data_IF_833371245367
#
_entry.id   IF_833371245367
#
_cell.length_a   1.000
_cell.length_b   1.000
_cell.length_c   1.000
_cell.angle_alpha   90.00
_cell.angle_beta   90.00
_cell.angle_gamma   90.00
#
_symmetry.space_group_name_H-M   'P 1'
#
loop_
_entity.id
_entity.type
_entity.pdbx_description
1 polymer ?
#
# COMPACT_ATOMS: atom_id res chain seq x y z
N UNK A 1 -24.31 -6.71 -5.43
CA UNK A 1 -23.85 -6.51 -3.82
C UNK A 1 -25.47 -6.70 -3.92
N UNK A 2 -25.79 -7.07 -2.14
CA UNK A 2 -27.09 -6.75 -1.80
C UNK A 2 -27.27 -5.32 -1.76
N UNK A 3 -26.28 -4.27 -1.69
CA UNK A 3 -27.00 -2.30 -1.94
C UNK A 3 -27.33 -2.25 -3.54
N UNK A 4 -27.21 -3.35 -4.29
CA UNK A 4 -27.44 -2.81 -5.85
C UNK A 4 -28.50 -3.79 -6.75
N UNK A 5 -28.82 -4.74 -5.45
CA UNK A 5 -30.09 -6.01 -5.74
C UNK A 5 -31.15 -5.09 -6.16
N UNK A 6 -31.66 -5.99 -7.16
CA UNK A 6 -33.24 -4.53 -7.27
C UNK A 6 -33.29 -3.26 -7.28
N UNK A 7 -32.10 -2.65 -7.69
CA UNK A 7 -31.81 -1.00 -7.98
C UNK A 7 -33.18 -0.74 -9.08
N UNK A 8 -33.14 -1.24 -10.04
CA UNK A 8 -34.55 -1.11 -11.06
C UNK A 8 -35.39 -2.01 -10.75
N UNK A 9 -36.28 -1.80 -10.10
CA UNK A 9 -37.69 -2.52 -9.41
C UNK A 9 -38.80 -1.55 -9.48
N UNK A 10 -40.20 -2.10 -9.12
CA UNK A 10 -41.49 -1.43 -9.76
C UNK A 10 -41.69 -0.21 -9.57
N UNK A 11 -41.07 -0.17 -8.33
CA UNK A 11 -41.34 2.11 -7.59
C UNK A 11 -40.08 2.70 -8.65
N UNK A 12 -39.10 2.33 -8.56
CA UNK A 12 -38.07 3.26 -9.59
C UNK A 12 -38.43 2.81 -11.35
N UNK A 13 -39.07 2.01 -11.76
CA UNK A 13 -39.43 1.93 -13.02
C UNK A 13 -40.47 2.91 -13.08
N UNK A 14 -41.40 2.97 -11.99
CA UNK A 14 -42.63 3.84 -12.09
C UNK A 14 -42.33 5.24 -12.12
N UNK A 15 -41.26 5.94 -11.71
CA UNK A 15 -40.75 7.25 -12.13
C UNK A 15 -39.85 7.84 -12.88
N UNK A 16 -39.61 6.28 -13.76
CA UNK A 16 -39.22 6.50 -14.88
C UNK A 16 -39.83 7.64 -16.17
N UNK A 17 -39.44 8.14 -17.00
CA UNK A 17 -40.18 8.80 -18.51
C UNK A 17 -41.11 7.44 -19.18
N UNK A 18 -42.18 7.56 -18.89
CA UNK A 18 -43.07 7.21 -20.54
C UNK A 18 -42.35 6.70 -21.56
N UNK A 19 -42.23 5.65 -22.04
CA UNK A 19 -41.72 5.02 -22.72
C UNK A 19 -40.06 5.21 -23.06
N UNK A 20 -39.56 4.43 -21.95
CA UNK A 20 -37.51 4.27 -21.53
C UNK A 20 -37.66 3.07 -22.34
N UNK A 21 -36.88 2.79 -22.55
CA UNK A 21 -35.58 1.51 -22.56
C UNK A 21 -34.76 1.33 -21.95
N UNK A 22 -34.46 -0.36 -21.56
CA UNK A 22 -33.98 -0.73 -20.68
C UNK A 22 -32.84 -1.58 -21.06
N UNK A 23 -31.20 -1.23 -21.07
CA UNK A 23 -30.38 -1.88 -21.64
C UNK A 23 -29.92 -2.73 -20.35
N UNK A 24 -29.63 -3.83 -19.93
CA UNK A 24 -28.82 -4.52 -19.35
C UNK A 24 -27.67 -5.81 -19.98
N UNK A 25 -26.59 -4.77 -19.96
CA UNK A 25 -25.54 -5.81 -20.04
C UNK A 25 -24.14 -5.89 -19.24
N UNK A 26 -24.69 -4.97 -17.40
CA UNK A 26 -24.04 -5.36 -17.14
C UNK A 26 -24.21 -6.70 -15.48
N UNK A 27 -24.55 -6.69 -15.52
CA UNK A 27 -25.08 -8.35 -13.99
C UNK A 27 -26.36 -7.74 -13.71
N UNK A 28 -26.75 -9.59 -13.97
CA UNK A 28 -28.36 -10.81 -13.49
C UNK A 28 -28.25 -9.48 -12.34
N UNK A 29 -29.89 -9.72 -11.58
CA UNK A 29 -30.26 -9.36 -10.50
C UNK A 29 -30.02 -7.86 -10.05
N UNK A 30 -29.77 -6.91 -10.63
CA UNK A 30 -30.06 -5.18 -11.03
C UNK A 30 -31.11 -4.82 -11.26
N UNK A 31 -31.92 -5.74 -12.18
CA UNK A 31 -33.11 -5.40 -12.27
C UNK A 31 -34.25 -6.21 -12.04
N UNK A 32 -34.84 -5.85 -11.21
CA UNK A 32 -36.41 -6.76 -11.10
C UNK A 32 -36.73 -7.35 -11.93
N UNK A 33 -36.67 -8.72 -12.68
CA UNK A 33 -37.35 -9.15 -14.18
C UNK A 33 -39.13 -9.31 -13.53
N UNK A 34 -39.42 -9.81 -13.07
CA UNK A 34 -40.78 -9.21 -12.81
C UNK A 34 -41.96 -8.34 -12.99
N UNK A 35 -40.88 -7.20 -12.20
CA UNK A 35 -41.15 -5.48 -12.23
C UNK A 35 -40.87 -4.81 -13.54
N UNK A 36 -39.96 -5.18 -14.49
CA UNK A 36 -39.58 -4.97 -15.92
C UNK A 36 -40.60 -5.51 -17.00
N UNK A 37 -41.01 -6.59 -16.49
CA UNK A 37 -42.27 -7.18 -17.56
C UNK A 37 -43.15 -6.78 -17.10
N UNK A 38 -44.48 -6.47 -16.15
CA UNK A 38 -45.18 -5.71 -15.99
C UNK A 38 -44.98 -4.31 -16.59
N UNK A 39 -44.07 -3.60 -16.43
CA UNK A 39 -43.82 -2.21 -16.60
C UNK A 39 -43.58 -2.37 -18.74
N UNK A 40 -43.13 -3.48 -19.40
CA UNK A 40 -43.59 -3.78 -20.39
C UNK A 40 -44.83 -4.25 -21.14
N UNK A 41 -45.72 -4.71 -20.14
CA UNK A 41 -47.13 -5.25 -20.71
C UNK A 41 -48.21 -4.26 -20.34
N UNK A 42 -47.80 -2.69 -19.41
CA UNK A 42 -48.54 -2.16 -19.70
C UNK A 42 -47.77 -0.61 -20.71
N UNK A 43 -46.87 -0.90 -21.42
CA UNK A 43 -46.32 0.02 -22.38
C UNK A 43 -45.82 1.44 -21.65
N UNK A 44 -45.75 1.23 -20.22
CA UNK A 44 -44.55 1.90 -19.49
C UNK A 44 -43.06 2.08 -19.95
N UNK A 45 -42.44 0.89 -20.24
CA UNK A 45 -41.04 0.66 -20.61
C UNK A 45 -41.33 0.28 -22.11
N UNK A 46 -41.18 0.78 -23.18
CA UNK A 46 -41.27 1.22 -24.50
C UNK A 46 -40.57 -0.45 -25.32
N UNK A 47 -39.39 -0.43 -24.31
CA UNK A 47 -38.46 -2.03 -25.08
C UNK A 47 -37.34 -2.46 -23.70
N UNK A 48 -37.22 -3.26 -24.20
CA UNK A 48 -36.03 -3.69 -23.41
C UNK A 48 -34.62 -5.06 -23.99
N UNK A 49 -33.56 -4.75 -23.76
CA UNK A 49 -32.47 -5.61 -23.98
C UNK A 49 -31.25 -6.14 -23.06
N UNK A 50 -31.60 -7.20 -22.87
CA UNK A 50 -30.68 -8.00 -21.52
C UNK A 50 -29.54 -9.36 -22.17
N UNK A 51 -28.22 -8.92 -21.95
CA UNK A 51 -27.63 -9.78 -21.98
C UNK A 51 -27.11 -10.87 -20.75
N UNK A 52 -27.72 -10.50 -19.34
CA UNK A 52 -27.29 -10.89 -18.67
C UNK A 52 -29.07 -11.16 -17.34
N UNK A 53 -29.05 -12.14 -16.48
CA UNK A 53 -29.83 -12.45 -15.77
C UNK A 53 -29.86 -12.93 -14.29
N UNK A 54 -30.86 -12.83 -13.52
CA UNK A 54 -30.66 -13.14 -12.42
C UNK A 54 -30.18 -14.39 -12.07
N UNK A 55 -30.31 -15.79 -13.00
CA UNK A 55 -30.05 -16.63 -12.84
C UNK A 55 -29.48 -17.21 -13.90
N UNK A 56 -28.61 -17.43 -14.39
CA UNK A 56 -27.13 -18.15 -15.19
C UNK A 56 -26.95 -19.51 -15.11
N UNK A 57 -27.16 -20.19 -16.28
CA UNK A 57 -27.70 -19.63 -17.39
C UNK A 57 -29.04 -20.03 -17.12
N UNK A 58 -29.87 -18.86 -17.91
CA UNK A 58 -31.31 -18.73 -17.64
C UNK A 58 -31.98 -19.14 -19.04
N UNK A 59 -32.33 -20.41 -18.81
CA UNK A 59 -33.67 -20.93 -19.25
C UNK A 59 -34.43 -20.61 -19.36
N UNK A 60 -34.92 -20.31 -18.75
CA UNK A 60 -36.13 -19.91 -18.49
C UNK A 60 -36.60 -18.45 -17.48
N UNK A 61 -36.84 -17.65 -18.11
CA UNK A 61 -37.17 -16.15 -17.13
C UNK A 61 -38.30 -15.35 -18.20
N UNK A 62 -38.76 -14.22 -17.27
CA UNK A 62 -39.96 -13.48 -17.72
C UNK A 62 -40.11 -12.58 -18.73
N UNK A 63 -38.86 -12.42 -18.98
CA UNK A 63 -38.62 -11.52 -20.30
C UNK A 63 -38.60 -12.31 -21.07
N UNK A 64 -38.55 -13.61 -21.43
CA UNK A 64 -38.38 -14.05 -23.01
C UNK A 64 -39.49 -14.92 -23.54
N UNK A 65 -39.45 -14.35 -24.60
CA UNK A 65 -40.37 -14.36 -25.44
C UNK A 65 -41.43 -13.01 -25.60
N UNK A 66 -40.94 -12.02 -24.92
CA UNK A 66 -41.95 -10.52 -24.69
C UNK A 66 -41.68 -10.16 -26.25
N UNK A 67 -42.34 -9.00 -26.97
CA UNK A 67 -42.36 -9.14 -28.71
C UNK A 67 -41.24 -7.26 -28.67
N UNK A 68 -41.17 -7.07 -27.47
CA UNK A 68 -40.45 -5.79 -26.78
C UNK A 68 -39.20 -5.74 -26.33
N UNK A 69 -38.76 -7.43 -26.59
CA UNK A 69 -37.27 -7.68 -25.49
C UNK A 69 -36.56 -8.35 -26.41
N UNK A 70 -35.43 -7.93 -26.47
CA UNK A 70 -34.46 -8.38 -27.08
C UNK A 70 -32.90 -9.47 -25.70
N UNK A 71 -32.58 -10.89 -26.37
CA UNK A 71 -32.07 -11.58 -24.92
C UNK A 71 -30.41 -12.03 -25.94
N UNK A 72 -29.91 -12.11 -24.86
CA UNK A 72 -28.68 -12.71 -25.47
C UNK A 72 -28.15 -13.69 -24.32
N UNK A 73 -27.01 -14.67 -24.67
CA UNK A 73 -26.76 -15.69 -23.48
C UNK A 73 -25.31 -15.37 -23.05
N UNK A 74 -25.34 -13.89 -22.61
CA UNK A 74 -24.40 -13.35 -21.67
C UNK A 74 -22.99 -13.63 -22.74
N UNK A 75 -23.27 -13.01 -23.79
CA UNK A 75 -22.72 -12.62 -25.08
C UNK A 75 -21.30 -11.72 -24.91
N UNK A 76 -21.60 -10.77 -24.04
CA UNK A 76 -20.69 -9.58 -23.93
C UNK A 76 -19.18 -9.75 -23.97
N UNK A 77 -18.45 -10.61 -23.18
CA UNK A 77 -17.11 -11.09 -23.01
C UNK A 77 -17.09 -12.79 -23.97
N UNK A 78 -17.81 -12.94 -24.97
CA UNK A 78 -17.77 -14.48 -25.43
C UNK A 78 -17.70 -14.08 -26.71
N UNK A 79 -17.86 -13.27 -27.50
CA UNK A 79 -17.38 -13.04 -28.99
C UNK A 79 -15.75 -12.93 -29.25
N UNK A 80 -15.86 -13.70 -30.14
CA UNK A 80 -14.02 -13.65 -30.65
C UNK A 80 -13.37 -12.41 -30.55
N UNK A 81 -14.20 -11.15 -31.18
CA UNK A 81 -13.48 -10.15 -31.07
C UNK A 81 -13.46 -9.57 -29.86
N UNK A 82 -14.33 -9.92 -28.99
CA UNK A 82 -14.22 -9.21 -27.51
C UNK A 82 -13.02 -10.48 -26.52
N UNK A 83 -12.58 -11.53 -26.95
CA UNK A 83 -11.48 -12.17 -26.55
C UNK A 83 -10.26 -11.93 -26.97
N UNK A 84 -10.55 -11.29 -28.21
CA UNK A 84 -9.21 -11.12 -28.60
C UNK A 84 -8.34 -10.20 -28.27
N UNK A 85 -9.20 -8.98 -28.20
CA UNK A 85 -9.54 -7.29 -27.40
C UNK A 85 -8.81 -7.57 -25.67
N UNK A 86 -9.96 -8.70 -25.24
CA UNK A 86 -9.00 -8.38 -23.79
C UNK A 86 -8.06 -9.25 -23.60
N UNK A 87 -7.36 -10.24 -24.07
CA UNK A 87 -5.74 -11.19 -24.70
C UNK A 87 -5.14 -9.83 -24.56
N UNK A 88 -5.12 -8.85 -25.77
CA UNK A 88 -4.52 -7.70 -26.12
C UNK A 88 -4.18 -7.05 -25.06
N UNK A 89 -5.43 -6.40 -24.23
CA UNK A 89 -5.27 -5.97 -23.13
C UNK A 89 -4.99 -6.10 -22.18
N UNK A 90 -4.49 -7.82 -21.87
CA UNK A 90 -4.20 -8.42 -20.37
C UNK A 90 -3.05 -7.95 -20.55
N UNK A 91 -2.16 -8.38 -21.81
CA UNK A 91 -0.62 -8.98 -22.39
C UNK A 91 0.20 -7.35 -22.20
N UNK A 92 -0.51 -6.09 -22.75
CA UNK A 92 -0.14 -4.66 -22.69
C UNK A 92 -0.06 -4.33 -21.07
N UNK A 93 -1.02 -5.01 -20.30
CA UNK A 93 -0.72 -4.42 -18.82
C UNK A 93 0.09 -5.21 -18.20
N UNK A 94 0.36 -6.55 -18.47
CA UNK A 94 1.13 -7.29 -17.74
C UNK A 94 2.39 -6.99 -18.33
N UNK A 95 2.87 -6.37 -19.66
CA UNK A 95 3.89 -6.14 -19.92
C UNK A 95 4.61 -4.74 -19.48
N UNK A 96 3.50 -3.55 -19.21
CA UNK A 96 4.19 -2.76 -19.05
C UNK A 96 4.19 -2.99 -16.90
N UNK A 97 3.85 -3.47 -16.70
CA UNK A 97 3.39 -3.57 -14.87
C UNK A 97 5.19 -4.40 -14.97
N UNK A 98 5.32 -5.43 -15.79
CA UNK A 98 6.73 -6.27 -15.59
C UNK A 98 7.68 -5.61 -15.76
N UNK A 99 7.84 -4.59 -17.04
CA UNK A 99 8.70 -3.78 -17.62
C UNK A 99 9.11 -2.36 -16.69
N UNK A 100 7.71 -1.51 -16.57
CA UNK A 100 7.79 -0.31 -16.42
C UNK A 100 7.24 -0.23 -14.70
N UNK A 101 6.47 -1.14 -14.12
CA UNK A 101 5.85 -0.98 -12.88
C UNK A 101 4.59 0.12 -13.20
N UNK A 102 3.89 -0.03 -14.34
CA UNK A 102 2.83 0.56 -14.60
C UNK A 102 1.51 -0.23 -14.03
N UNK A 103 0.44 0.20 -13.40
CA UNK A 103 -0.55 -0.19 -12.57
C UNK A 103 -1.77 -0.10 -13.24
N UNK A 104 -2.42 -0.88 -14.43
CA UNK A 104 -4.08 0.17 -15.05
C UNK A 104 -5.11 -1.14 -14.67
N UNK A 105 -6.08 -0.18 -14.44
CA UNK A 105 -7.50 -1.42 -14.26
C UNK A 105 -7.18 -2.39 -13.26
N UNK A 106 -6.38 -1.77 -11.63
CA UNK A 106 -6.27 -2.75 -10.87
C UNK A 106 -6.85 -2.31 -10.17
N UNK A 107 -8.57 -3.80 -9.69
CA UNK A 107 -9.31 -3.41 -8.74
C UNK A 107 -9.27 -3.21 -7.20
N UNK A 108 -8.11 -3.75 -6.62
CA UNK A 108 -7.31 -3.31 -5.27
C UNK A 108 -6.52 -2.61 -5.32
N UNK A 109 -5.93 -1.73 -6.01
CA UNK A 109 -4.71 -1.08 -5.99
C UNK A 109 -4.88 0.27 -6.68
N UNK A 110 -4.73 1.67 -6.67
CA UNK A 110 -4.34 2.86 -7.47
C UNK A 110 -3.73 2.01 -8.69
N UNK A 111 -4.21 2.67 -9.93
CA UNK A 111 -3.87 2.83 -10.59
C UNK A 111 -2.56 3.66 -10.70
N UNK A 112 -1.43 3.29 -11.42
CA UNK A 112 -0.08 3.96 -11.24
C UNK A 112 0.36 4.19 -13.14
N UNK A 113 0.39 5.36 -13.47
CA UNK A 113 0.77 5.40 -15.70
C UNK A 113 2.05 4.63 -15.35
N UNK A 114 2.06 4.14 -17.01
CA UNK A 114 3.63 4.11 -17.31
C UNK A 114 4.77 5.55 -17.21
N UNK A 115 4.00 6.63 -17.47
CA UNK A 115 5.25 8.10 -16.68
C UNK A 115 5.31 8.29 -15.39
N UNK A 116 3.88 8.13 -14.56
CA UNK A 116 3.83 7.97 -13.17
C UNK A 116 5.21 6.90 -12.49
N UNK A 117 4.96 5.59 -13.05
CA UNK A 117 5.69 5.09 -12.31
C UNK A 117 7.25 5.56 -12.10
N UNK A 118 7.98 5.76 -12.91
CA UNK A 118 9.62 5.95 -12.70
C UNK A 118 10.08 6.83 -11.52
N UNK A 119 8.97 7.76 -11.62
CA UNK A 119 8.76 8.52 -10.35
C UNK A 119 8.08 8.20 -8.96
N UNK A 120 7.27 7.87 -9.15
CA UNK A 120 6.69 6.95 -7.65
C UNK A 120 7.63 5.33 -7.01
N UNK A 121 8.64 4.73 -8.10
CA UNK A 121 8.97 3.70 -7.76
C UNK A 121 9.85 3.99 -5.78
N UNK A 122 11.10 5.13 -6.67
CA UNK A 122 11.94 5.63 -5.46
C UNK A 122 10.79 5.70 -4.02
N UNK A 123 9.95 6.45 -4.06
CA UNK A 123 9.31 6.74 -2.61
C UNK A 123 8.38 5.38 -2.40
N UNK A 124 8.08 4.69 -3.28
CA UNK A 124 7.36 3.31 -3.01
C UNK A 124 8.62 2.19 -1.99
N UNK A 125 9.50 2.57 -2.68
CA UNK A 125 10.66 1.76 -2.23
C UNK A 125 11.01 2.45 -0.34
N UNK A 126 11.20 3.82 -0.22
CA UNK A 126 11.02 4.57 0.85
C UNK A 126 9.80 3.82 1.58
N UNK A 127 9.17 4.36 1.32
CA UNK A 127 7.92 4.11 2.05
C UNK A 127 7.64 2.57 2.59
N UNK A 128 8.11 1.91 1.67
CA UNK A 128 8.19 0.09 2.47
C UNK A 128 9.52 -0.05 3.74
N UNK A 129 11.09 0.99 2.89
CA UNK A 129 11.64 0.48 4.14
C UNK A 129 11.48 1.26 5.62
N UNK A 130 10.93 2.37 5.47
CA UNK A 130 10.85 3.19 6.32
C UNK A 130 9.24 2.59 7.32
N UNK A 131 8.59 1.38 6.57
CA UNK A 131 7.61 0.98 7.02
C UNK A 131 8.17 -0.44 8.15
N UNK A 132 8.58 -1.24 7.40
CA UNK A 132 9.65 -2.41 7.67
C UNK A 132 11.16 -1.74 8.77
N UNK A 133 11.87 -0.73 8.70
CA UNK A 133 12.47 -0.23 10.26
C UNK A 133 11.54 -0.22 11.32
N UNK A 134 10.09 0.60 11.19
CA UNK A 134 9.62 1.10 12.42
C UNK A 134 9.16 -0.43 13.03
N UNK A 135 8.55 -1.25 12.07
CA UNK A 135 7.77 -3.02 12.21
C UNK A 135 9.23 -3.94 13.06
N UNK A 136 10.13 -3.78 12.09
CA UNK A 136 11.07 -4.53 13.11
C UNK A 136 11.71 -4.23 14.01
N UNK A 137 11.28 -2.34 14.59
CA UNK A 137 11.53 -2.10 16.19
C UNK A 137 9.94 -2.00 16.96
N UNK A 138 9.01 -2.64 16.50
CA UNK A 138 8.09 -2.43 17.31
C UNK A 138 8.37 -4.02 17.96
N UNK A 139 7.31 -4.21 19.41
CA UNK A 139 7.29 -5.41 20.23
C UNK A 139 5.99 -5.55 20.59
N UNK A 140 4.84 -4.44 20.23
CA UNK A 140 3.68 -4.22 20.89
C UNK A 140 2.49 -4.33 20.11
N UNK A 141 1.43 -4.47 20.39
CA UNK A 141 0.24 -3.92 19.15
C UNK A 141 0.20 -2.75 18.80
N UNK A 142 0.22 -2.08 17.83
CA UNK A 142 0.06 -1.18 17.33
C UNK A 142 -1.75 -0.63 17.35
N UNK A 143 -1.76 0.35 17.45
CA UNK A 143 -3.13 1.40 17.96
C UNK A 143 -3.15 2.32 16.39
N UNK A 144 -2.20 2.63 16.30
CA UNK A 144 -2.46 4.32 15.29
C UNK A 144 -1.08 3.60 14.74
N UNK A 145 -1.08 4.76 13.07
CA UNK A 145 -0.11 4.87 12.11
C UNK A 145 -0.60 6.33 11.23
N UNK A 146 0.60 7.07 11.80
CA UNK A 146 0.34 8.39 11.16
C UNK A 146 1.26 8.78 9.98
N UNK A 147 0.98 8.73 8.66
CA UNK A 147 1.98 9.15 7.68
C UNK A 147 1.64 10.69 7.23
N UNK A 148 2.44 11.17 7.01
CA UNK A 148 2.65 12.77 6.45
C UNK A 148 3.44 12.35 5.56
N UNK A 149 3.36 13.23 4.36
CA UNK A 149 3.64 13.33 3.00
C UNK A 149 4.18 15.15 2.99
N UNK A 150 5.06 15.47 2.53
CA UNK A 150 5.64 16.72 2.98
C UNK A 150 6.14 17.40 1.16
N UNK A 151 5.64 17.86 0.22
CA UNK A 151 6.71 18.90 -0.67
C UNK A 151 5.97 17.75 -1.95
N UNK A 152 6.77 17.13 -2.82
CA UNK A 152 6.46 16.84 -4.14
C UNK A 152 5.75 15.41 -4.00
N UNK A 153 5.93 14.93 -3.08
CA UNK A 153 5.78 13.42 -2.92
C UNK A 153 4.42 13.33 -2.49
N UNK A 154 3.50 14.82 -1.80
CA UNK A 154 2.26 14.86 -0.98
C UNK A 154 1.51 14.83 -2.61
N UNK A 155 1.87 15.44 -4.28
CA UNK A 155 1.03 15.02 -4.91
C UNK A 155 1.27 13.97 -5.92
N UNK A 156 1.90 12.75 -5.27
CA UNK A 156 1.92 11.50 -5.51
C UNK A 156 0.48 10.83 -5.71
N UNK A 157 0.54 9.28 -5.60
CA UNK A 157 -0.11 8.05 -5.80
C UNK A 157 -0.04 7.90 -4.05
N UNK A 158 -0.09 8.78 -2.86
CA UNK A 158 -0.37 8.78 -1.54
C UNK A 158 -0.93 7.31 -0.86
N UNK A 159 -1.90 6.71 -1.78
CA UNK A 159 -2.75 5.88 -1.70
C UNK A 159 -1.62 4.86 -1.51
N UNK A 160 -0.87 4.36 -2.59
CA UNK A 160 0.50 3.39 -2.83
C UNK A 160 1.28 3.20 -1.95
N UNK A 161 1.44 4.84 -1.43
CA UNK A 161 3.10 4.74 -0.31
C UNK A 161 2.68 4.69 0.74
N UNK A 162 1.21 4.58 1.11
CA UNK A 162 0.65 4.31 2.57
C UNK A 162 0.31 2.83 2.53
N UNK A 163 -0.04 2.31 1.23
CA UNK A 163 0.02 0.38 1.01
C UNK A 163 1.55 0.32 1.57
N UNK A 164 2.22 0.42 0.72
CA UNK A 164 3.77 -0.03 1.13
C UNK A 164 4.22 0.51 2.32
N UNK A 165 4.08 1.12 2.68
CA UNK A 165 4.35 1.47 4.32
C UNK A 165 3.82 0.85 4.71
N UNK A 166 2.32 0.59 5.25
CA UNK A 166 2.00 -0.62 5.60
C UNK A 166 2.17 -1.81 5.54
N UNK A 167 2.83 -2.21 4.26
CA UNK A 167 3.46 -3.62 3.94
C UNK A 167 4.67 -3.57 4.41
N UNK A 168 5.13 -2.97 4.61
CA UNK A 168 6.62 -2.55 4.98
C UNK A 168 6.47 -3.04 6.87
N UNK A 169 5.73 -2.07 7.00
CA UNK A 169 5.50 -2.32 8.83
C UNK A 169 4.83 -3.71 9.63
N UNK A 170 3.90 -4.05 8.39
CA UNK A 170 3.01 -5.39 9.37
C UNK A 170 4.23 -6.85 8.71
N UNK A 171 5.32 -6.65 7.55
CA UNK A 171 6.03 -8.05 7.00
C UNK A 171 6.93 -8.32 8.37
N UNK A 172 7.24 -8.10 9.13
CA UNK A 172 8.54 -8.05 9.93
C UNK A 172 6.92 -8.76 11.24
N UNK A 173 6.40 -8.36 11.28
CA UNK A 173 5.38 -9.00 12.60
C UNK A 173 4.78 -10.43 12.02
N UNK A 174 4.08 -10.17 10.54
CA UNK A 174 3.10 -10.96 9.78
C UNK A 174 3.46 -12.38 8.82
N UNK A 175 4.62 -12.27 8.80
CA UNK A 175 5.10 -12.43 7.16
C UNK A 175 4.68 -12.20 6.05
N UNK A 176 3.78 -12.98 5.47
CA UNK A 176 3.12 -12.64 4.10
C UNK A 176 2.47 -12.00 3.50
N UNK A 177 2.62 -10.29 4.47
CA UNK A 177 2.23 -9.09 3.85
C UNK A 177 2.56 -8.78 2.31
N UNK A 178 1.73 -7.77 1.65
CA UNK A 178 2.18 -7.28 -0.01
C UNK A 178 1.27 -6.51 0.32
N UNK A 179 1.67 -5.64 -0.61
CA UNK A 179 1.12 -3.95 -1.16
C UNK A 179 -0.43 -3.78 -1.05
N UNK A 180 -1.44 -4.87 -1.42
CA UNK A 180 -2.58 -5.05 -1.50
C UNK A 180 -3.44 -5.10 -0.28
N UNK A 181 -2.77 -6.32 0.32
CA UNK A 181 -3.45 -6.90 1.59
C UNK A 181 -3.25 -5.84 2.94
N UNK A 182 -2.07 -5.13 2.69
CA UNK A 182 -1.83 -4.61 3.84
C UNK A 182 -2.81 -3.80 4.57
N UNK A 183 -3.72 -2.61 3.40
CA UNK A 183 -4.73 -1.78 4.63
C UNK A 183 -5.81 -2.36 5.06
N UNK A 184 -6.02 -3.82 4.33
CA UNK A 184 -7.19 -4.19 4.85
C UNK A 184 -6.91 -5.24 6.26
N UNK A 185 -5.54 -5.90 6.23
CA UNK A 185 -5.30 -6.45 7.47
C UNK A 185 -5.19 -5.16 8.30
N UNK A 186 -4.33 -3.91 8.37
CA UNK A 186 -4.48 -3.07 9.01
C UNK A 186 -6.05 -2.71 10.04
N UNK A 187 -6.85 -2.48 9.19
CA UNK A 187 -8.29 -2.52 9.49
C UNK A 187 -8.75 -3.32 10.30
N UNK A 188 -8.40 -4.58 10.01
CA UNK A 188 -9.22 -6.10 10.78
C UNK A 188 -8.30 -5.94 12.07
N UNK A 189 -7.48 -5.26 12.23
CA UNK A 189 -6.49 -5.31 13.61
C UNK A 189 -7.06 -4.15 14.00
N UNK A 190 -7.78 -3.16 13.40
CA UNK A 190 -8.36 -2.16 14.79
C UNK A 190 -7.32 -1.19 14.81
N UNK A 191 -6.14 -1.24 13.50
CA UNK A 191 -4.95 -0.12 13.54
C UNK A 191 -5.97 0.89 12.89
N UNK A 192 -5.57 2.62 13.25
CA UNK A 192 -5.92 3.29 13.07
C UNK A 192 -5.00 4.02 11.92
N UNK A 193 -5.35 4.15 10.74
CA UNK A 193 -4.40 4.76 9.67
C UNK A 193 -5.04 5.87 9.32
N UNK A 194 -3.64 7.13 9.54
CA UNK A 194 -4.26 8.80 9.14
C UNK A 194 -3.15 9.04 8.34
N UNK A 195 -3.28 9.70 7.25
CA UNK A 195 -2.93 10.14 5.91
C UNK A 195 -2.76 11.86 6.28
N UNK A 196 -1.94 11.92 5.92
CA UNK A 196 -1.57 14.29 6.05
C UNK A 196 -0.97 14.25 5.17
N UNK A 197 -0.86 15.38 4.37
CA UNK A 197 -0.17 15.92 2.87
C UNK A 197 0.19 17.41 3.71
N UNK A 198 1.62 17.94 3.04
CA UNK A 198 1.55 19.42 3.83
C UNK A 198 2.61 19.87 2.71
N UNK A 199 2.75 21.03 2.59
CA UNK A 199 3.86 21.91 1.45
C UNK A 199 5.19 21.18 2.21
N UNK A 200 6.22 21.48 1.50
CA UNK A 200 8.00 21.44 2.18
C UNK A 200 7.92 22.25 2.46
N UNK A 201 7.92 22.28 4.58
CA UNK A 201 8.55 23.01 4.71
C UNK A 201 10.06 23.42 5.83
N UNK A 202 10.65 22.80 5.30
CA UNK A 202 11.99 21.55 5.22
C UNK A 202 13.17 21.99 4.29
N UNK A 203 13.99 21.39 4.25
CA UNK A 203 15.86 21.45 3.59
C UNK A 203 14.90 20.19 2.67
N UNK A 204 14.14 19.40 2.66
CA UNK A 204 13.60 18.20 1.86
C UNK A 204 12.54 18.79 0.83
N UNK A 205 13.03 18.81 -0.84
CA UNK A 205 11.95 19.05 -1.53
C UNK A 205 10.99 17.93 -1.35
N UNK A 206 10.50 16.84 -1.08
CA UNK A 206 9.67 15.68 -0.40
C UNK A 206 10.35 14.48 0.54
N UNK A 207 9.23 14.45 1.40
CA UNK A 207 9.89 13.57 2.89
C UNK A 207 8.47 13.15 3.03
N UNK A 208 8.81 11.76 3.52
CA UNK A 208 7.49 11.00 4.51
C UNK A 208 8.23 10.49 5.17
N UNK A 209 7.27 11.34 6.84
CA UNK A 209 7.62 10.64 7.72
C UNK A 209 6.62 9.40 8.37
N UNK A 210 6.88 8.72 8.85
CA UNK A 210 5.85 7.92 9.44
C UNK A 210 5.92 7.52 10.79
N UNK A 211 5.12 7.38 11.53
CA UNK A 211 4.60 8.15 13.00
C UNK A 211 4.07 6.23 13.59
N UNK A 212 4.27 5.40 14.09
CA UNK A 212 4.01 4.37 14.64
C UNK A 212 3.34 4.47 16.18
N UNK A 213 2.31 3.93 16.69
CA UNK A 213 2.44 4.10 17.88
C UNK A 213 1.47 2.86 18.76
N UNK A 214 1.67 2.55 19.78
CA UNK A 214 1.81 1.36 20.38
C UNK A 214 1.08 1.71 21.89
N UNK A 215 1.06 0.88 22.53
CA UNK A 215 0.31 1.09 23.94
C UNK A 215 1.82 1.65 24.98
N UNK A 216 3.07 1.50 24.63
CA UNK A 216 4.00 1.65 25.12
C UNK A 216 4.43 3.11 24.84
N UNK A 217 4.74 3.30 23.68
CA UNK A 217 5.82 4.46 23.03
C UNK A 217 4.94 4.74 21.79
N UNK A 218 5.03 5.49 21.59
CA UNK A 218 5.19 6.88 20.35
C UNK A 218 6.95 6.45 19.08
N UNK A 219 6.89 6.23 18.19
CA UNK A 219 8.17 6.00 17.18
C UNK A 219 7.95 6.97 16.06
N UNK A 220 8.60 7.69 15.97
CA UNK A 220 9.05 8.46 14.58
C UNK A 220 10.15 8.03 13.69
N UNK A 221 10.00 7.88 12.58
CA UNK A 221 10.87 7.97 11.19
C UNK A 221 10.65 8.60 9.95
N UNK A 222 11.16 9.66 9.51
CA UNK A 222 11.41 10.16 8.61
C UNK A 222 12.92 9.49 7.58
N UNK A 223 12.18 9.98 6.06
CA UNK A 223 12.99 9.79 4.74
C UNK A 223 12.75 10.19 3.77
N UNK A 224 13.67 10.47 2.66
CA UNK A 224 13.67 11.16 1.59
C UNK A 224 14.19 10.13 0.94
N UNK A 225 13.56 10.88 -0.81
CA UNK A 225 15.01 10.22 -2.19
C UNK A 225 15.42 11.16 -2.82
N UNK A 226 16.93 11.30 -2.67
CA UNK A 226 18.06 11.89 -3.18
C UNK A 226 17.83 12.12 -5.13
N UNK A 227 18.45 12.84 -5.38
CA UNK A 227 18.58 12.74 -6.77
C UNK A 227 18.63 11.62 -7.63
N UNK A 228 19.79 11.12 -6.76
CA UNK A 228 20.19 9.76 -6.98
C UNK A 228 19.26 8.59 -7.40
N UNK A 229 18.12 8.96 -6.93
CA UNK A 229 16.81 7.56 -6.81
C UNK A 229 17.11 6.86 -5.26
N UNK A 230 17.85 7.23 -4.92
CA UNK A 230 18.14 6.66 -3.55
C UNK A 230 17.49 6.67 -2.03
N UNK A 231 16.45 6.19 -1.85
CA UNK A 231 16.36 6.33 -0.29
C UNK A 231 17.26 6.64 0.63
N UNK A 232 16.79 7.62 1.56
CA UNK A 232 17.76 7.69 3.02
C UNK A 232 16.86 8.22 4.23
N UNK A 233 17.13 7.52 5.34
CA UNK A 233 16.48 7.93 6.56
C UNK A 233 17.02 9.12 7.07
N UNK A 234 16.13 10.53 6.84
CA UNK A 234 16.91 11.55 7.30
C UNK A 234 16.68 12.24 8.93
N UNK A 235 15.34 11.73 9.47
CA UNK A 235 15.26 11.54 10.89
C UNK A 235 14.75 10.61 11.65
N UNK A 236 15.12 10.30 12.63
CA UNK A 236 14.41 9.46 13.64
C UNK A 236 14.24 9.52 15.38
N UNK A 237 12.99 9.55 15.77
CA UNK A 237 12.29 10.16 17.08
C UNK A 237 13.15 11.62 17.11
N UNK A 238 13.09 12.60 15.78
CA UNK A 238 13.65 13.96 16.24
C UNK A 238 14.87 14.24 16.26
N UNK A 239 15.63 13.25 15.76
CA UNK A 239 17.34 13.28 15.56
C UNK A 239 17.62 13.12 14.27
N UNK A 240 17.84 13.97 13.73
CA UNK A 240 18.62 14.74 12.25
C UNK A 240 19.78 13.62 11.94
N UNK A 241 19.48 12.99 11.02
CA UNK A 241 20.51 11.94 10.25
C UNK A 241 20.74 12.10 8.71
N UNK A 242 21.51 11.45 8.39
CA UNK A 242 21.76 11.01 6.77
C UNK A 242 21.94 9.35 6.68
N UNK A 243 21.38 8.57 6.70
CA UNK A 243 21.41 7.15 6.15
C UNK A 243 21.09 6.57 5.23
N UNK A 244 21.68 5.80 4.51
CA UNK A 244 21.36 4.73 3.10
C UNK A 244 20.79 3.60 4.25
N UNK A 245 20.07 2.86 3.51
CA UNK A 245 19.51 1.25 3.63
C UNK A 245 20.34 0.47 3.48
N UNK A 246 20.84 -0.15 4.23
CA UNK A 246 21.22 -1.46 3.42
C UNK A 246 21.24 -2.25 3.91
N UNK A 247 21.54 -3.56 3.57
CA UNK A 247 20.72 -5.32 3.75
C UNK A 247 20.66 -5.63 5.42
N UNK A 248 21.97 -5.11 5.97
CA UNK A 248 21.85 -5.59 6.91
C UNK A 248 22.55 -4.48 8.09
N UNK A 249 21.77 -3.72 8.90
CA UNK A 249 21.87 -2.82 9.70
C UNK A 249 21.84 -2.96 11.06
N UNK A 250 23.09 -2.17 11.86
CA UNK A 250 22.82 -2.47 13.02
C UNK A 250 22.16 -1.03 13.79
N UNK A 251 20.76 -1.10 14.50
CA UNK A 251 20.38 0.12 15.09
C UNK A 251 20.59 -0.03 16.40
N UNK A 252 21.09 0.98 16.73
CA UNK A 252 21.53 1.27 18.36
C UNK A 252 21.12 2.90 18.58
N UNK A 253 20.33 3.06 20.33
CA UNK A 253 20.41 4.46 20.75
C UNK A 253 21.54 4.03 21.60
N UNK A 254 21.88 4.98 22.30
CA UNK A 254 23.15 5.61 23.22
C UNK A 254 23.28 6.93 23.66
N UNK A 255 23.82 6.97 24.69
CA UNK A 255 24.32 8.32 25.23
C UNK A 255 25.12 8.73 24.11
N UNK A 256 25.65 9.62 23.87
CA UNK A 256 27.01 10.66 23.36
C UNK A 256 27.86 11.05 24.25
N UNK A 257 28.50 10.13 24.65
CA UNK A 257 29.72 9.86 25.47
C UNK A 257 31.19 9.56 24.47
N UNK A 258 32.05 10.44 25.05
CA UNK A 258 33.46 9.36 24.62
C UNK A 258 33.69 7.81 24.76
N UNK A 259 33.99 7.91 23.74
CA UNK A 259 34.77 6.07 23.85
C UNK A 259 33.77 5.22 23.08
N UNK A 260 32.37 5.52 22.93
CA UNK A 260 30.90 4.73 22.40
C UNK A 260 31.81 3.84 21.40
N UNK A 261 32.31 4.98 19.74
CA UNK A 261 32.64 4.47 19.02
C UNK A 261 33.29 3.30 19.02
N UNK A 262 34.83 3.83 19.35
CA UNK A 262 35.75 3.13 19.32
C UNK A 262 35.39 1.28 20.06
N UNK A 263 34.59 1.15 21.33
CA UNK A 263 34.56 0.19 21.76
C UNK A 263 33.44 -0.36 20.80
N UNK A 264 32.57 0.08 20.25
CA UNK A 264 31.38 -0.55 19.29
C UNK A 264 32.01 -1.42 18.18
N UNK A 265 33.28 -0.51 17.74
CA UNK A 265 33.95 -0.94 16.29
C UNK A 265 34.72 -2.05 16.78
N UNK A 266 35.57 -2.21 17.77
CA UNK A 266 36.83 -2.95 18.80
C UNK A 266 35.50 -4.18 18.96
N UNK A 267 34.44 -4.73 18.91
CA UNK A 267 33.53 -5.37 19.57
C UNK A 267 33.11 -6.55 18.14
N UNK A 268 32.99 -5.42 17.49
CA UNK A 268 32.62 -6.28 15.64
C UNK A 268 34.05 -6.43 15.04
N UNK A 269 35.18 -5.37 15.36
CA UNK A 269 36.31 -6.33 14.24
C UNK A 269 36.75 -7.27 14.80
N UNK A 270 36.45 -7.55 16.42
CA UNK A 270 37.28 -8.69 17.33
C UNK A 270 36.86 -9.90 16.78
N UNK A 271 35.60 -9.92 16.59
CA UNK A 271 34.59 -10.88 15.66
C UNK A 271 34.58 -11.14 13.86
N UNK A 272 35.32 -10.33 13.83
CA UNK A 272 35.93 -10.02 12.05
C UNK A 272 34.53 -9.65 11.61
N UNK A 273 33.75 -8.86 12.12
CA UNK A 273 32.85 -8.11 10.83
C UNK A 273 33.01 -6.54 10.40
N UNK A 274 32.82 -6.46 9.65
CA UNK A 274 33.65 -5.39 8.69
C UNK A 274 31.93 -4.53 8.63
N UNK A 275 32.63 -3.08 9.08
CA UNK A 275 31.14 -2.00 9.10
C UNK A 275 31.50 -1.64 7.29
N UNK A 276 30.40 -0.87 6.54
CA UNK A 276 30.18 -0.77 5.87
C UNK A 276 30.12 1.02 5.37
N UNK A 277 29.05 0.81 6.49
CA UNK A 277 29.00 2.31 6.64
C UNK A 277 28.43 2.41 8.43
N UNK A 278 28.85 3.82 8.78
CA UNK A 278 28.38 4.01 10.01
C UNK A 278 27.93 5.48 10.68
N UNK A 279 26.76 5.80 10.19
CA UNK A 279 25.64 6.68 10.66
C UNK A 279 25.27 7.58 11.99
N UNK A 280 25.40 8.84 12.32
CA UNK A 280 25.00 8.86 13.46
C UNK A 280 25.04 10.28 13.46
N UNK A 281 23.42 10.15 14.54
CA UNK A 281 23.03 11.52 14.92
C UNK A 281 22.89 11.64 16.67
N UNK A 282 22.67 12.86 16.81
CA UNK A 282 22.52 12.94 18.39
C UNK A 282 21.56 14.28 18.42
N UNK A 283 21.09 14.12 19.45
CA UNK A 283 19.80 15.39 19.75
C UNK A 283 21.05 16.61 20.40
N UNK A 284 21.57 16.55 21.09
CA UNK A 284 22.57 17.51 21.60
C UNK A 284 23.99 16.94 22.67
N UNK A 285 25.08 17.60 22.55
CA UNK A 285 26.34 16.97 22.87
C UNK A 285 25.85 16.42 24.34
N UNK A 286 26.30 15.20 24.47
CA UNK A 286 26.37 14.36 25.84
C UNK A 286 24.93 13.77 25.90
N UNK A 287 23.31 14.11 25.23
CA UNK A 287 22.59 13.72 25.21
C UNK A 287 22.49 12.49 24.60
N UNK A 288 21.28 12.22 23.94
CA UNK A 288 20.76 11.00 23.48
C UNK A 288 20.96 11.15 21.98
N UNK A 289 21.70 9.94 21.71
CA UNK A 289 21.99 9.92 19.98
C UNK A 289 21.32 8.28 19.46
N UNK A 290 21.60 8.40 18.36
CA UNK A 290 21.26 7.10 17.54
C UNK A 290 22.23 6.73 16.36
N UNK A 291 22.58 5.36 16.34
CA UNK A 291 23.63 4.99 15.09
C UNK A 291 22.83 4.09 14.72
N UNK A 292 23.07 4.12 13.03
CA UNK A 292 22.88 3.07 12.34
C UNK A 292 24.36 2.39 11.59
N UNK A 293 24.61 1.50 11.80
CA UNK A 293 25.65 0.44 10.70
C UNK A 293 25.07 -0.05 10.04
N UNK A 294 25.34 0.00 8.75
CA UNK A 294 26.21 -1.29 8.17
C UNK A 294 26.72 -2.14 8.21
N UNK A 295 26.68 -2.91 8.50
CA UNK A 295 27.48 -4.26 8.43
C UNK A 295 27.56 -5.45 6.93
N UNK A 296 28.57 -6.31 7.02
CA UNK A 296 28.93 -7.45 5.65
C UNK A 296 28.77 -8.38 6.66
N UNK A 297 28.28 -9.49 5.94
CA UNK A 297 27.34 -10.25 6.41
C UNK A 297 26.36 -10.76 7.37
N UNK A 298 26.84 -11.83 8.58
CA UNK A 298 25.59 -11.93 9.16
C UNK A 298 25.97 -11.46 10.63
N UNK A 299 25.37 -11.27 11.71
CA UNK A 299 25.76 -10.31 13.00
C UNK A 299 25.50 -11.72 13.98
N UNK A 300 26.18 -12.19 14.50
CA UNK A 300 26.38 -13.41 15.93
C UNK A 300 24.77 -12.88 16.95
N UNK A 301 24.60 -13.80 17.70
CA UNK A 301 23.85 -13.17 18.19
C UNK A 301 24.55 -12.89 19.28
N UNK A 302 26.01 -13.55 19.72
CA UNK A 302 26.65 -13.43 21.16
C UNK A 302 27.25 -11.94 20.81
N UNK A 303 27.65 -11.50 19.50
CA UNK A 303 28.59 -10.55 19.02
C UNK A 303 27.59 -9.03 19.46
N UNK A 304 26.19 -9.73 19.12
CA UNK A 304 25.05 -8.26 19.33
C UNK A 304 25.29 -8.60 20.97
N UNK A 305 25.01 -9.25 21.70
CA UNK A 305 24.49 -9.70 23.10
C UNK A 305 25.58 -8.75 23.87
N UNK A 306 27.24 -8.19 23.16
CA UNK A 306 28.44 -7.93 23.52
C UNK A 306 28.09 -6.76 23.24
N UNK A 307 27.50 -5.87 22.01
CA UNK A 307 26.94 -4.76 21.87
C UNK A 307 26.36 -4.17 22.63
N UNK A 308 24.78 -5.34 23.04
CA UNK A 308 23.53 -4.70 23.76
C UNK A 308 24.73 -4.28 25.24
N UNK A 309 25.66 -4.91 25.81
CA UNK A 309 26.46 -5.20 27.29
C UNK A 309 27.05 -3.46 27.13
N UNK A 310 27.39 -3.24 26.03
CA UNK A 310 28.48 -1.95 26.41
C UNK A 310 27.90 -0.88 27.40
N UNK A 311 28.42 0.32 27.90
CA UNK A 311 28.01 0.79 29.11
C UNK A 311 27.05 1.89 28.55
N UNK A 312 27.25 2.28 27.30
CA UNK A 312 26.55 3.60 26.70
C UNK A 312 25.24 3.15 26.06
N UNK A 313 25.13 1.96 25.43
CA UNK A 313 23.92 1.77 24.96
C UNK A 313 22.73 1.35 25.49
N UNK A 314 21.92 1.66 24.94
CA UNK A 314 20.37 1.59 25.62
C UNK A 314 19.50 0.91 25.11
N UNK A 315 19.30 0.76 23.43
CA UNK A 315 18.93 0.15 22.96
C UNK A 315 20.06 -1.06 21.76
N UNK A 316 20.01 -2.30 21.12
CA UNK A 316 20.85 -2.22 19.84
C UNK A 316 19.74 -3.52 19.41
N UNK A 317 19.87 -3.34 17.98
CA UNK A 317 18.92 -4.28 17.09
C UNK A 317 19.24 -4.11 16.01
N UNK A 318 19.43 -5.53 14.80
CA UNK A 318 19.69 -5.60 14.21
C UNK A 318 18.57 -5.82 13.17
N UNK A 319 18.73 -5.04 12.25
CA UNK A 319 17.70 -4.65 11.18
C UNK A 319 18.11 -5.35 9.89
N UNK A 320 16.91 -6.05 8.64
CA UNK A 320 17.41 -6.33 7.62
C UNK A 320 16.42 -5.49 6.56
N UNK A 321 16.80 -4.98 5.38
CA UNK A 321 16.01 -4.00 4.39
C UNK A 321 16.21 -5.17 3.06
#
# INVERSE_FOLDING_TARGET
>A
TEKTKNILNAESLARTKKGVRVINCARGGLVDENALRAALDTGHVAGAAFDVFSIEPATENPLFGHPNVVCTPHLGAATTEAQENVAQQIAEQMSDFLLRGAISNAVNFPSITAEEAPRLKPFIALAEKLGSFAGQLTETGISKVQITYEGSVAQMKIKALTSAALAGLLRPMLGDINVVSSAVIAKERGMVVEETTREAEGDYDSLIKLTVVTERQERTVAGTVYADGRPRIVNIKGIRMDAEFGPSMIYITNLDKPGFIGKFSSTLGDAGINIATFHVGREAPGGNAIALIEIDGELPTDVLAKVRALPQVQQAKLLRF
#
